data_IF_956728645368
#
_entry.id   IF_956728645368
#
_cell.length_a   1.000
_cell.length_b   1.000
_cell.length_c   1.000
_cell.angle_alpha   90.00
_cell.angle_beta   90.00
_cell.angle_gamma   90.00
#
_symmetry.space_group_name_H-M   'P 1'
#
loop_
_entity.id
_entity.type
_entity.pdbx_description
1 polymer ?
#
# COMPACT_ATOMS: atom_id res chain seq x y z
N UNK A 1 -2.49 -10.36 -10.68
CA UNK A 1 -2.40 -10.96 -9.48
C UNK A 1 -2.89 -10.38 -8.10
N UNK A 2 -3.64 -9.43 -7.67
CA UNK A 2 -4.34 -9.66 -6.82
C UNK A 2 -5.38 -10.37 -6.36
N UNK A 3 -5.97 -11.20 -7.18
CA UNK A 3 -6.45 -12.10 -7.54
C UNK A 3 -6.56 -13.52 -7.35
N UNK A 4 -5.16 -13.61 -8.41
CA UNK A 4 -4.07 -14.99 -7.86
C UNK A 4 -4.01 -15.21 -6.21
N UNK A 5 -3.08 -13.92 -5.93
CA UNK A 5 -2.68 -13.58 -4.41
C UNK A 5 -3.81 -14.41 -3.54
N UNK A 6 -4.87 -13.67 -3.83
CA UNK A 6 -6.19 -13.78 -2.83
C UNK A 6 -6.74 -15.02 -3.12
N UNK A 7 -6.64 -16.05 -4.30
CA UNK A 7 -7.24 -17.38 -4.49
C UNK A 7 -5.69 -18.06 -3.66
N UNK A 8 -4.59 -17.98 -3.77
CA UNK A 8 -3.76 -18.69 -3.08
C UNK A 8 -3.69 -18.42 -1.79
N UNK A 9 -4.83 -17.61 -0.66
CA UNK A 9 -4.56 -17.27 0.71
C UNK A 9 -3.87 -16.20 1.19
N UNK A 10 -2.91 -15.49 0.25
CA UNK A 10 -1.77 -14.56 1.07
C UNK A 10 -2.70 -13.40 1.51
N UNK A 11 -4.05 -12.79 1.17
CA UNK A 11 -4.65 -11.59 1.78
C UNK A 11 -5.36 -12.31 3.18
N UNK A 12 -5.54 -10.95 3.69
CA UNK A 12 -6.23 -11.04 5.37
C UNK A 12 -7.61 -10.87 4.62
N UNK A 13 -8.57 -11.61 5.59
CA UNK A 13 -9.60 -12.04 4.75
C UNK A 13 -10.96 -10.80 5.20
N UNK A 14 -10.06 -10.18 5.87
CA UNK A 14 -11.16 -8.78 6.08
C UNK A 14 -10.96 -7.52 4.86
N UNK A 15 -9.64 -7.76 4.23
CA UNK A 15 -10.02 -6.90 2.79
C UNK A 15 -10.17 -7.15 1.48
N UNK A 16 -10.71 -8.81 1.58
CA UNK A 16 -11.14 -9.45 0.65
C UNK A 16 -12.65 -8.89 0.29
N UNK A 17 -12.52 -8.34 -1.41
CA UNK A 17 -14.08 -7.69 -2.10
C UNK A 17 -14.29 -8.73 -2.74
N UNK A 18 -15.04 -9.72 -3.19
CA UNK A 18 -15.81 -10.12 -3.96
C UNK A 18 -15.40 -12.22 -4.03
N UNK A 19 -15.47 -12.77 -4.83
CA UNK A 19 -15.08 -14.11 -5.00
C UNK A 19 -14.37 -14.52 -5.26
N UNK A 20 -13.40 -14.98 -3.96
CA UNK A 20 -12.18 -15.82 -3.90
C UNK A 20 -11.87 -16.72 -5.16
N UNK A 21 -12.58 -17.48 -5.55
CA UNK A 21 -12.38 -18.55 -6.35
C UNK A 21 -12.72 -18.45 -7.58
N UNK A 22 -13.37 -17.15 -8.01
CA UNK A 22 -13.37 -16.53 -9.50
C UNK A 22 -11.95 -16.23 -10.17
N UNK A 23 -10.84 -15.41 -9.29
CA UNK A 23 -9.77 -15.18 -9.99
C UNK A 23 -9.80 -13.90 -10.09
N UNK A 24 -10.91 -13.04 -9.77
CA UNK A 24 -11.01 -11.67 -9.77
C UNK A 24 -11.21 -10.99 -8.85
N UNK A 25 -11.50 -11.60 -7.25
CA UNK A 25 -11.58 -10.73 -5.85
C UNK A 25 -9.91 -9.64 -5.85
N UNK A 26 -10.97 -8.79 -5.86
CA UNK A 26 -10.54 -7.59 -5.00
C UNK A 26 -10.03 -7.10 -3.96
N UNK A 27 -9.12 -6.38 -3.72
CA UNK A 27 -8.41 -6.12 -2.00
C UNK A 27 -8.87 -4.35 -1.44
N UNK A 28 -10.05 -4.12 -0.67
CA UNK A 28 -10.17 -2.82 0.02
C UNK A 28 -9.88 -2.71 1.35
N UNK A 29 -9.11 -1.42 1.85
CA UNK A 29 -8.83 -0.62 2.69
C UNK A 29 -9.99 -0.81 3.57
N UNK A 30 -10.12 -0.39 4.95
CA UNK A 30 -11.27 0.27 5.88
C UNK A 30 -11.69 1.15 5.32
N UNK A 31 -11.01 2.12 4.75
CA UNK A 31 -11.86 2.96 3.62
C UNK A 31 -12.74 3.13 2.74
N UNK A 32 -12.65 1.71 2.30
CA UNK A 32 -13.09 1.48 0.97
C UNK A 32 -12.69 1.58 -0.04
N UNK A 33 -11.66 2.50 -0.18
CA UNK A 33 -10.31 2.47 -1.43
C UNK A 33 -9.39 1.35 -1.67
N UNK A 34 -9.13 0.60 -2.82
CA UNK A 34 -8.65 0.15 -3.51
C UNK A 34 -6.96 -0.52 -3.06
N UNK A 35 -6.71 -1.83 -2.88
CA UNK A 35 -5.34 -2.11 -2.12
C UNK A 35 -5.24 -3.17 -3.67
N UNK A 36 -3.88 -2.67 -4.46
CA UNK A 36 -3.67 -3.56 -5.06
C UNK A 36 -2.14 -4.08 -4.79
N UNK A 37 -1.78 -5.30 -5.74
CA UNK A 37 -0.54 -5.48 -5.36
C UNK A 37 0.12 -6.23 -7.05
N UNK A 38 1.06 -5.18 -7.16
CA UNK A 38 2.34 -5.53 -8.39
C UNK A 38 3.41 -5.69 -8.19
N UNK A 39 4.06 -6.33 -9.32
CA UNK A 39 5.57 -6.84 -9.15
C UNK A 39 6.30 -5.42 -9.42
N UNK A 40 6.90 -5.32 -8.56
CA UNK A 40 8.40 -3.92 -8.84
C UNK A 40 9.76 -4.61 -9.19
N UNK A 41 10.59 -4.29 -10.07
CA UNK A 41 12.08 -4.42 -9.99
C UNK A 41 13.10 -4.03 -9.17
N UNK A 42 13.44 -3.93 -8.78
CA UNK A 42 14.87 -3.74 -7.73
C UNK A 42 16.29 -4.27 -8.35
N UNK A 43 16.95 -2.75 -8.81
CA UNK A 43 17.66 -2.80 -10.25
C UNK A 43 18.23 -3.82 -11.29
N UNK A 44 16.91 -3.47 -11.86
CA UNK A 44 17.06 -4.49 -12.92
C UNK A 44 17.07 -6.10 -13.42
N UNK A 45 16.83 -6.67 -12.61
CA UNK A 45 16.51 -8.37 -11.84
C UNK A 45 15.56 -8.58 -11.47
N UNK A 46 14.76 -9.31 -11.89
CA UNK A 46 13.90 -9.63 -11.77
C UNK A 46 13.63 -10.06 -10.09
N UNK A 47 13.87 -9.78 -9.34
CA UNK A 47 13.60 -10.28 -7.55
C UNK A 47 12.43 -10.07 -7.48
N UNK A 48 11.77 -11.14 -6.76
CA UNK A 48 10.35 -11.00 -5.91
C UNK A 48 10.30 -10.10 -5.03
N UNK A 49 10.14 -8.88 -5.57
CA UNK A 49 9.85 -7.63 -5.05
C UNK A 49 8.14 -7.22 -5.86
N UNK A 50 7.60 -6.88 -4.69
CA UNK A 50 6.13 -6.20 -5.16
C UNK A 50 6.06 -5.10 -3.93
N UNK A 51 5.26 -4.26 -4.95
CA UNK A 51 4.88 -2.69 -4.41
C UNK A 51 2.97 -2.73 -3.77
N UNK A 52 3.00 -3.31 -2.91
CA UNK A 52 1.67 -2.93 -2.47
C UNK A 52 0.98 -1.85 -2.10
N UNK A 53 -0.32 -1.22 -2.76
CA UNK A 53 -0.79 0.05 -3.18
C UNK A 53 -1.76 0.55 -2.45
N UNK A 54 -1.90 1.21 -1.42
CA UNK A 54 -3.22 1.46 -0.83
C UNK A 54 -3.70 2.79 -1.34
N UNK A 55 -4.79 3.05 -1.87
CA UNK A 55 -5.54 4.24 -2.43
C UNK A 55 -6.87 4.62 -1.21
N UNK A 56 -7.16 6.37 -1.11
CA UNK A 56 -8.04 6.51 -0.59
C UNK A 56 -8.24 6.91 1.02
N UNK A 57 -6.60 6.98 1.44
CA UNK A 57 -6.45 6.92 2.94
C UNK A 57 -6.76 8.51 3.28
N UNK A 58 -7.40 8.68 4.52
CA UNK A 58 -7.35 9.85 4.98
C UNK A 58 -6.17 10.36 5.88
N UNK A 59 -6.03 11.87 6.00
CA UNK A 59 -5.06 12.07 6.21
C UNK A 59 -4.05 11.91 7.39
N UNK A 60 -4.76 11.31 8.64
CA UNK A 60 -4.10 11.27 10.01
C UNK A 60 -3.60 9.98 9.63
N UNK A 61 -4.67 8.91 8.97
CA UNK A 61 -4.56 7.56 8.74
C UNK A 61 -3.04 7.23 7.93
N UNK A 62 -2.88 8.50 6.36
CA UNK A 62 -1.65 8.13 6.15
C UNK A 62 -0.33 8.73 6.34
N UNK A 63 -0.48 9.09 7.91
CA UNK A 63 0.79 10.12 8.31
C UNK A 63 0.84 8.36 8.89
N UNK A 64 0.22 7.87 9.78
CA UNK A 64 0.67 6.68 10.82
C UNK A 64 0.75 5.49 10.18
N UNK A 65 -0.07 5.11 9.11
CA UNK A 65 0.96 3.95 8.12
C UNK A 65 1.82 4.04 7.73
N UNK A 66 2.25 5.58 7.06
CA UNK A 66 3.55 5.94 6.33
C UNK A 66 4.93 5.46 7.12
N UNK A 67 4.24 6.02 8.71
CA UNK A 67 5.34 6.04 9.62
C UNK A 67 5.73 4.63 10.00
N UNK A 68 4.65 3.97 10.61
CA UNK A 68 5.19 2.45 10.84
C UNK A 68 5.22 1.59 9.56
N UNK A 69 4.85 1.63 8.90
CA UNK A 69 5.22 0.93 7.74
C UNK A 69 6.77 0.76 7.28
N UNK A 70 7.04 2.20 6.79
CA UNK A 70 8.70 2.54 6.59
C UNK A 70 9.42 1.97 7.52
N UNK A 71 9.29 1.46 8.57
CA UNK A 71 9.84 0.83 9.55
C UNK A 71 9.78 -0.42 10.18
N UNK A 72 9.00 -0.82 9.21
CA UNK A 72 8.64 -2.36 9.17
C UNK A 72 9.62 -3.22 8.25
N UNK A 73 10.01 -4.73 8.91
CA UNK A 73 11.51 -4.92 8.18
C UNK A 73 10.78 -5.82 6.72
N UNK A 74 11.73 -5.59 6.22
CA UNK A 74 11.26 -5.67 4.44
C UNK A 74 10.63 -4.48 3.61
N UNK A 75 10.57 -3.47 4.09
CA UNK A 75 10.02 -2.34 3.30
C UNK A 75 11.08 -1.57 2.63
N UNK A 76 11.22 -1.08 1.97
CA UNK A 76 12.49 -0.52 1.32
C UNK A 76 12.30 0.83 0.62
N UNK A 77 11.36 1.16 0.48
CA UNK A 77 10.84 2.31 -0.50
C UNK A 77 9.11 2.15 0.06
N UNK A 78 8.63 3.92 0.15
CA UNK A 78 7.58 4.32 1.02
C UNK A 78 7.27 5.46 0.02
N UNK A 79 6.21 5.38 -0.95
CA UNK A 79 5.58 6.01 -1.59
C UNK A 79 4.68 6.77 -0.98
N UNK A 80 4.37 8.11 -0.91
CA UNK A 80 3.31 9.18 -0.15
C UNK A 80 2.78 10.01 -1.15
N UNK A 81 1.21 9.56 -2.01
CA UNK A 81 1.18 10.54 -3.11
C UNK A 81 1.87 10.66 -4.43
N UNK A 82 2.84 9.43 -5.16
CA UNK A 82 3.98 9.77 -5.32
C UNK A 82 5.32 10.36 -5.51
N UNK A 83 5.60 10.55 -4.15
CA UNK A 83 6.98 10.71 -3.65
C UNK A 83 7.50 9.86 -2.85
N UNK A 84 8.47 9.35 -3.84
CA UNK A 84 9.01 8.02 -3.08
C UNK A 84 10.19 8.70 -1.75
N UNK A 85 10.02 7.81 -0.39
CA UNK A 85 10.67 8.07 0.40
C UNK A 85 11.86 6.78 0.48
N UNK A 86 13.05 6.85 1.04
CA UNK A 86 13.84 5.31 1.22
C UNK A 86 14.13 5.77 2.53
N UNK A 87 14.09 4.57 3.81
CA UNK A 87 14.10 4.25 4.58
C UNK A 87 13.13 4.64 5.26
N UNK A 88 13.15 4.46 6.89
CA UNK A 88 12.12 5.10 7.93
C UNK A 88 11.56 6.55 7.33
N UNK A 89 10.03 6.58 7.39
CA UNK A 89 9.70 8.14 7.05
C UNK A 89 9.12 8.21 8.38
N UNK A 90 9.68 10.02 8.73
CA UNK A 90 9.29 10.46 10.18
C UNK A 90 7.77 10.67 9.90
N UNK A 91 7.20 10.73 11.01
CA UNK A 91 5.73 11.50 10.91
C UNK A 91 5.89 13.19 10.48
N UNK A 92 7.23 14.44 10.66
CA UNK A 92 7.11 15.38 10.28
C UNK A 92 7.01 15.55 8.74
N UNK A 93 7.83 14.13 7.51
CA UNK A 93 7.79 13.78 6.88
C UNK A 93 6.59 13.82 6.29
N UNK A 94 6.10 12.44 6.67
CA UNK A 94 4.95 11.79 6.44
C UNK A 94 3.50 13.30 6.34
N UNK A 95 3.58 14.18 7.23
CA UNK A 95 2.58 15.03 7.40
C UNK A 95 2.86 16.33 6.40
N UNK A 96 4.17 16.63 5.29
CA UNK A 96 4.60 17.08 4.89
C UNK A 96 3.83 16.64 3.51
N UNK A 97 3.73 15.17 3.75
CA UNK A 97 3.39 14.12 1.69
C UNK A 97 2.00 14.05 2.44
N UNK A 98 1.70 13.89 2.76
CA UNK A 98 -0.03 13.53 3.37
C UNK A 98 -0.75 14.67 2.83
N UNK A 99 -1.92 14.66 1.70
CA UNK A 99 -2.62 15.78 1.47
C UNK A 99 -4.06 15.63 2.60
N UNK A 100 -4.80 16.79 3.22
CA UNK A 100 -6.03 17.33 3.84
C UNK A 100 -6.95 16.25 2.98
N UNK A 101 -8.12 15.78 4.32
CA UNK A 101 -8.94 15.10 3.17
C UNK A 101 -10.32 16.06 2.63
N UNK A 102 -10.70 15.76 1.56
CA UNK A 102 -11.42 16.25 0.81
C UNK A 102 -13.23 15.80 1.09
N UNK A 103 -13.56 16.54 1.90
CA UNK A 103 -15.02 16.13 2.61
C UNK A 103 -14.70 14.62 3.48
N UNK A 104 -15.41 13.79 3.28
CA UNK A 104 -15.20 12.56 4.19
C UNK A 104 -14.63 11.16 3.95
N UNK A 105 -13.57 11.73 2.35
CA UNK A 105 -13.08 10.91 1.63
C UNK A 105 -11.17 11.32 1.89
N UNK A 106 -10.67 10.37 2.00
CA UNK A 106 -8.70 10.66 2.12
C UNK A 106 -9.09 10.43 0.33
N UNK A 107 -7.91 11.10 0.44
CA UNK A 107 -7.56 10.99 -0.88
C UNK A 107 -5.87 11.17 -1.43
N UNK A 108 -5.20 10.44 -0.01
CA UNK A 108 -3.91 9.89 -0.05
C UNK A 108 -3.46 8.45 -0.71
N UNK A 109 -2.69 8.60 -1.31
CA UNK A 109 -1.83 7.36 -1.98
C UNK A 109 -0.76 6.65 -0.97
N UNK A 110 -0.76 5.72 -0.99
CA UNK A 110 0.58 5.36 0.00
C UNK A 110 1.42 3.58 -0.86
N UNK A 111 2.49 3.88 -1.20
CA UNK A 111 2.61 2.41 -1.69
C UNK A 111 4.15 1.65 -1.04
N UNK A 112 4.15 0.70 -1.06
CA UNK A 112 5.26 0.15 0.12
C UNK A 112 5.61 -0.74 -0.86
N UNK A 113 7.06 -0.79 -1.32
CA UNK A 113 7.71 -1.65 -2.28
C UNK A 113 9.02 -2.44 -1.07
N UNK A 114 8.57 -3.65 -1.34
CA UNK A 114 9.15 -4.86 -0.25
C UNK A 114 10.81 -5.10 -0.63
N UNK A 115 11.86 -5.13 0.02
CA UNK A 115 13.16 -6.28 0.00
C UNK A 115 13.05 -7.42 -1.14
N UNK A 116 13.81 -7.74 -1.26
CA UNK A 116 14.12 -9.19 -1.63
C UNK A 116 14.60 -9.92 -1.04
#
# INVERSE_FOLDING_TARGET
MTGTFIQLGGAPKGMIVGNKASGSATLKNQFGGSVTLAPATSNGAAKAVFTVTYNTYPFEACTQLATQMSGAPGVVTTAINGTSNSGVVSAANAGKQCVADSGSTGSNTLAFTTNS
#
